data_IF_265306609757
#
_entry.id   IF_265306609757
#
_cell.length_a   1.000
_cell.length_b   1.000
_cell.length_c   1.000
_cell.angle_alpha   90.00
_cell.angle_beta   90.00
_cell.angle_gamma   90.00
#
_symmetry.space_group_name_H-M   'P 1'
#
loop_
_entity.id
_entity.type
_entity.pdbx_description
1 polymer ?
#
# COMPACT_ATOMS: atom_id res chain seq x y z
N UNK A 1 7.25 4.80 -5.86
CA UNK A 1 7.04 5.81 -5.52
C UNK A 1 7.91 7.05 -4.56
N UNK A 2 7.41 6.70 -2.79
CA UNK A 2 8.38 7.13 -1.74
C UNK A 2 9.67 7.68 -2.73
N UNK A 3 10.72 6.54 -3.15
CA UNK A 3 11.93 6.93 -3.11
C UNK A 3 12.30 7.61 -4.45
N UNK A 4 11.75 7.72 -5.61
CA UNK A 4 11.28 9.02 -6.69
C UNK A 4 11.11 10.31 -5.69
N UNK A 5 9.78 10.42 -4.66
CA UNK A 5 9.75 11.40 -4.46
C UNK A 5 11.15 12.45 -3.51
N UNK A 6 11.91 11.24 -2.81
CA UNK A 6 12.92 11.64 -1.91
C UNK A 6 13.93 12.55 -2.63
N UNK A 7 14.02 11.92 -3.86
CA UNK A 7 15.27 12.39 -5.48
C UNK A 7 14.96 12.97 -5.73
N UNK A 8 13.55 13.84 -5.52
CA UNK A 8 12.67 14.80 -6.35
C UNK A 8 12.84 14.55 -7.90
N UNK A 9 12.49 13.04 -8.30
CA UNK A 9 12.16 12.58 -9.33
C UNK A 9 10.41 12.32 -9.85
N UNK A 10 10.03 12.89 -11.12
CA UNK A 10 9.22 12.38 -11.45
C UNK A 10 8.06 11.24 -10.97
N UNK A 11 6.98 11.32 -10.81
CA UNK A 11 6.14 10.25 -9.42
C UNK A 11 4.86 9.90 -11.09
N UNK A 12 5.77 8.51 -11.64
CA UNK A 12 4.32 8.39 -12.83
C UNK A 12 3.28 7.78 -11.96
N UNK A 13 2.34 8.72 -12.73
CA UNK A 13 0.82 7.88 -11.93
C UNK A 13 -0.11 7.65 -13.43
N UNK A 14 -0.53 6.40 -13.49
CA UNK A 14 -1.10 5.44 -15.04
C UNK A 14 -2.58 6.69 -14.50
N UNK A 15 -3.33 7.11 -16.14
CA UNK A 15 -4.42 7.47 -15.84
C UNK A 15 -4.60 8.48 -15.26
N UNK A 16 -5.69 9.03 -14.92
CA UNK A 16 -5.94 10.21 -13.59
C UNK A 16 -5.20 9.61 -12.14
N UNK A 17 -5.23 8.64 -12.27
CA UNK A 17 -4.95 7.86 -10.68
C UNK A 17 -5.86 7.77 -10.07
N UNK A 18 -7.60 7.51 -10.58
CA UNK A 18 -8.70 7.48 -9.73
C UNK A 18 -8.98 5.84 -9.46
N UNK A 19 -8.00 5.11 -10.15
CA UNK A 19 -7.52 3.25 -9.34
C UNK A 19 -7.97 3.09 -8.01
N UNK A 20 -8.83 2.35 -7.10
CA UNK A 20 -8.55 2.51 -6.19
C UNK A 20 -8.28 0.85 -5.72
N UNK A 21 -7.01 0.96 -4.46
CA UNK A 21 -6.84 -0.78 -4.28
C UNK A 21 -6.70 -0.40 -2.54
N UNK A 22 -6.66 -1.62 -2.24
CA UNK A 22 -6.72 -2.01 -0.93
C UNK A 22 -5.01 -1.64 0.02
N UNK A 23 -5.25 -1.06 1.04
CA UNK A 23 -3.52 -1.06 0.98
C UNK A 23 -3.55 -1.55 2.69
N UNK A 24 -2.91 -2.59 2.65
CA UNK A 24 -2.22 -3.14 3.87
C UNK A 24 -1.14 -2.94 4.40
N UNK A 25 -0.66 -2.63 5.38
CA UNK A 25 0.50 -2.78 6.06
C UNK A 25 1.40 -3.83 5.90
N UNK A 26 2.66 -4.28 5.38
CA UNK A 26 3.79 -5.19 5.38
C UNK A 26 3.83 -6.52 6.34
N UNK A 27 3.95 -5.75 7.77
CA UNK A 27 3.82 -6.37 9.07
C UNK A 27 2.32 -7.00 9.47
N UNK A 28 1.30 -6.42 9.24
CA UNK A 28 -0.16 -6.88 9.16
C UNK A 28 -0.12 -8.48 8.39
N UNK A 29 0.31 -8.00 6.96
CA UNK A 29 0.00 -8.70 5.96
C UNK A 29 1.85 -10.30 5.96
N UNK A 30 2.37 -10.18 6.65
CA UNK A 30 3.38 -11.47 7.24
C UNK A 30 2.93 -11.74 8.42
N UNK A 31 1.90 -11.34 9.32
CA UNK A 31 1.40 -12.01 10.17
C UNK A 31 0.10 -13.08 9.42
N UNK A 32 -0.40 -12.78 8.47
CA UNK A 32 -1.86 -13.19 8.17
C UNK A 32 -0.75 -14.66 7.23
N UNK A 33 0.21 -13.97 7.20
CA UNK A 33 0.55 -15.34 6.10
C UNK A 33 1.34 -16.68 7.19
N UNK A 34 1.61 -16.22 7.98
CA UNK A 34 2.29 -16.79 9.19
C UNK A 34 1.16 -17.32 10.09
N UNK A 35 -0.19 -16.80 10.09
CA UNK A 35 -1.43 -17.47 10.55
C UNK A 35 -1.97 -18.52 9.57
N UNK A 36 -1.62 -18.57 8.21
CA UNK A 36 -2.79 -19.32 7.49
C UNK A 36 -1.42 -20.54 7.99
N UNK A 37 -0.17 -20.44 7.42
CA UNK A 37 0.80 -21.40 7.69
C UNK A 37 0.26 -22.51 8.96
N UNK A 38 0.29 -21.80 9.83
CA UNK A 38 0.23 -22.74 11.36
C UNK A 38 -0.83 -23.17 11.43
N UNK A 39 -2.35 -22.45 10.94
CA UNK A 39 -3.47 -22.79 11.67
C UNK A 39 -4.72 -22.88 10.58
N UNK A 40 -4.03 -22.53 8.64
CA UNK A 40 -4.79 -22.57 7.82
C UNK A 40 -5.28 -24.08 7.31
N UNK A 41 -6.65 -23.97 6.82
CA UNK A 41 -6.79 -25.49 6.29
C UNK A 41 -6.04 -26.13 5.22
N UNK A 42 -5.77 -27.16 5.05
CA UNK A 42 -4.84 -27.32 3.75
C UNK A 42 -5.85 -27.91 2.37
N UNK A 43 -5.83 -26.79 1.38
CA UNK A 43 -6.13 -26.58 0.50
C UNK A 43 -6.94 -25.49 0.03
N UNK A 44 -7.03 -24.62 1.33
CA UNK A 44 -7.79 -23.66 0.99
C UNK A 44 -7.32 -22.29 0.44
N UNK A 45 -8.29 -21.05 0.15
CA UNK A 45 -7.73 -19.76 -0.23
C UNK A 45 -8.28 -19.22 0.76
N UNK A 46 -7.30 -18.30 1.39
CA UNK A 46 -7.30 -17.05 2.09
C UNK A 46 -7.00 -16.04 1.52
N UNK A 47 -8.36 -14.48 1.28
CA UNK A 47 -8.07 -13.49 1.05
C UNK A 47 -7.08 -12.57 2.15
N UNK A 48 -6.46 -11.97 1.74
CA UNK A 48 -6.20 -10.89 3.08
C UNK A 48 -5.63 -9.40 2.25
N UNK A 49 -6.15 -8.57 3.33
CA UNK A 49 -6.48 -7.53 2.79
C UNK A 49 -7.06 -6.46 4.34
N UNK A 50 -7.03 -5.32 4.00
CA UNK A 50 -7.12 -4.26 5.35
C UNK A 50 -8.65 -4.18 5.30
N UNK A 51 -9.36 -3.64 4.38
CA UNK A 51 -10.30 -2.87 3.78
C UNK A 51 -10.29 -1.58 3.77
N UNK A 52 -9.26 -1.05 3.95
CA UNK A 52 -8.58 0.48 3.49
C UNK A 52 -7.99 0.85 2.14
N UNK A 53 -9.79 1.34 1.38
CA UNK A 53 -9.55 1.47 0.31
C UNK A 53 -9.48 2.91 -0.35
N UNK A 54 -8.25 2.86 -0.73
CA UNK A 54 -7.74 4.46 -1.45
C UNK A 54 -7.45 4.40 -2.79
N UNK A 55 -7.95 5.72 -3.27
CA UNK A 55 -7.14 5.80 -4.88
C UNK A 55 -5.65 6.30 -5.20
N UNK A 56 -4.68 5.53 -6.18
CA UNK A 56 -3.25 6.25 -5.99
C UNK A 56 -3.12 7.59 -6.08
N UNK A 57 -4.11 8.68 -6.49
CA UNK A 57 -3.97 9.40 -6.88
C UNK A 57 -3.35 9.99 -5.07
N UNK A 58 -4.55 9.37 -4.66
CA UNK A 58 -4.41 9.88 -3.14
C UNK A 58 -3.08 9.56 -2.54
N UNK A 59 -2.77 8.24 -1.98
CA UNK A 59 -1.75 7.66 -1.90
C UNK A 59 -0.12 8.80 -2.06
N UNK A 60 -0.35 8.61 -3.58
CA UNK A 60 0.64 9.91 -4.01
C UNK A 60 0.56 11.33 -3.67
N UNK A 61 -0.35 11.92 -3.51
CA UNK A 61 -0.41 13.21 -3.07
C UNK A 61 -0.07 13.07 -1.38
N UNK A 62 -0.52 12.38 -0.28
CA UNK A 62 -0.30 11.68 0.87
C UNK A 62 1.60 11.54 1.00
N UNK A 63 2.20 10.89 -0.28
CA UNK A 63 3.30 10.53 -0.08
C UNK A 63 3.88 12.13 -0.64
N UNK A 64 3.39 12.61 -1.32
CA UNK A 64 4.23 14.65 -1.56
C UNK A 64 3.78 14.86 -0.53
N UNK A 65 3.32 15.08 0.57
CA UNK A 65 2.63 16.13 1.86
C UNK A 65 3.78 15.66 2.86
N UNK A 66 3.87 14.34 3.21
CA UNK A 66 4.77 13.46 3.73
C UNK A 66 6.24 14.00 4.04
N UNK A 67 6.59 13.90 2.90
CA UNK A 67 8.43 14.22 2.22
C UNK A 67 8.19 15.74 2.19
N UNK A 68 7.38 16.72 2.20
CA UNK A 68 7.11 17.90 2.14
C UNK A 68 7.58 18.58 0.77
N UNK A 69 6.92 17.23 -0.35
CA UNK A 69 7.18 17.65 -1.79
C UNK A 69 6.27 18.56 -2.42
N UNK A 70 6.35 19.11 -3.61
CA UNK A 70 4.87 19.15 -4.46
C UNK A 70 4.43 18.50 -5.15
N UNK A 71 3.15 18.93 -5.33
CA UNK A 71 2.36 17.71 -6.71
C UNK A 71 2.64 18.05 -7.96
N UNK A 72 3.51 18.73 -8.01
CA UNK A 72 3.97 19.36 -9.27
C UNK A 72 5.07 18.02 -9.87
N UNK A 73 5.79 16.95 -9.17
CA UNK A 73 5.98 16.00 -9.31
C UNK A 73 5.50 14.70 -9.91
N UNK A 74 4.07 15.04 -9.57
CA UNK A 74 3.16 14.05 -10.47
C UNK A 74 2.76 13.99 -11.63
N UNK A 75 3.62 12.95 -12.38
CA UNK A 75 3.06 12.78 -13.65
C UNK A 75 2.33 11.91 -14.33
N UNK A 76 1.52 12.37 -14.86
CA UNK A 76 0.29 11.54 -15.33
C UNK A 76 0.82 10.80 -16.96
N UNK A 77 0.92 9.54 -16.49
CA UNK A 77 1.06 8.69 -17.92
C UNK A 77 0.10 7.92 -18.20
N UNK A 78 0.01 7.12 -20.04
CA UNK A 78 -0.64 6.74 -20.19
C UNK A 78 -1.27 5.53 -19.54
N UNK A 79 -2.74 4.85 -18.83
CA UNK A 79 -3.35 3.96 -18.44
C UNK A 79 -2.77 2.49 -19.07
N UNK A 80 -2.69 1.59 -18.23
CA UNK A 80 -2.71 0.23 -18.44
C UNK A 80 -3.85 0.12 -19.63
N UNK A 81 -3.57 -0.53 -20.98
CA UNK A 81 -4.52 -1.61 -21.30
C UNK A 81 -5.40 -2.94 -19.76
N UNK A 82 -6.78 -2.62 -19.99
CA UNK A 82 -6.93 -3.93 -18.84
C UNK A 82 -6.95 -3.65 -17.30
N UNK A 83 -6.67 -2.44 -17.15
CA UNK A 83 -6.08 -1.62 -15.51
C UNK A 83 -7.39 -1.41 -14.92
N UNK A 84 -7.52 -2.16 -13.89
CA UNK A 84 -8.71 -2.54 -12.73
C UNK A 84 -8.96 -1.19 -11.95
N UNK A 85 -9.92 -1.06 -12.27
CA UNK A 85 -10.82 0.79 -11.54
C UNK A 85 -10.84 0.47 -10.19
N UNK A 86 -10.94 -0.81 -9.70
CA UNK A 86 -11.09 -0.88 -8.20
C UNK A 86 -11.11 -2.64 -7.96
N UNK A 87 -9.80 -2.67 -6.57
CA UNK A 87 -9.39 -3.88 -6.56
C UNK A 87 -9.96 -4.26 -4.79
N UNK A 88 -10.87 -4.74 -4.57
CA UNK A 88 -11.19 -4.63 -2.96
C UNK A 88 -11.52 -6.41 -2.71
N UNK A 89 -10.84 -7.02 -1.66
CA UNK A 89 -10.91 -8.51 -1.47
C UNK A 89 -12.27 -8.46 -0.34
N UNK A 90 -13.16 -9.71 -0.48
CA UNK A 90 -13.86 -9.69 0.90
C UNK A 90 -12.71 -11.00 1.36
N UNK A 91 -12.11 -10.43 3.29
CA UNK A 91 -11.24 -11.08 4.20
C UNK A 91 -12.18 -11.55 5.12
N UNK A 92 -13.43 -11.85 5.36
CA UNK A 92 -14.32 -12.35 6.10
C UNK A 92 -14.17 -13.78 6.64
N UNK A 93 -13.49 -14.99 5.46
CA UNK A 93 -13.11 -15.78 6.03
C UNK A 93 -11.90 -16.34 6.76
N UNK A 94 -10.80 -15.33 6.48
CA UNK A 94 -9.68 -15.52 7.45
C UNK A 94 -9.69 -14.57 8.74
N UNK A 95 -10.76 -13.79 9.03
CA UNK A 95 -11.48 -13.15 10.24
C UNK A 95 -12.25 -14.06 10.40
N UNK A 96 -13.41 -14.71 10.03
CA UNK A 96 -14.14 -15.96 10.96
C UNK A 96 -13.69 -17.41 11.04
N UNK A 97 -12.58 -17.86 10.13
CA UNK A 97 -12.11 -18.78 10.88
C UNK A 97 -10.54 -18.67 11.25
N UNK A 98 -9.94 -17.70 11.37
CA UNK A 98 -8.34 -17.53 12.05
C UNK A 98 -8.28 -16.78 13.06
N UNK A 99 -9.59 -15.57 12.75
CA UNK A 99 -9.77 -14.84 13.80
C UNK A 99 -8.35 -13.45 13.61
N UNK A 100 -7.91 -13.37 12.40
CA UNK A 100 -6.60 -12.52 11.97
C UNK A 100 -7.72 -11.53 11.68
N UNK A 101 -7.52 -10.06 12.12
CA UNK A 101 -7.32 -8.83 11.81
C UNK A 101 -5.77 -8.01 11.31
N UNK A 102 -6.44 -7.07 10.29
CA UNK A 102 -5.11 -5.85 10.68
C UNK A 102 -4.69 -5.23 11.58
N UNK A 103 -3.80 -4.96 12.56
CA UNK A 103 -4.02 -4.36 13.67
C UNK A 103 -2.77 -2.64 13.21
N UNK A 104 -2.38 -2.60 12.30
CA UNK A 104 -1.88 -1.24 12.30
C UNK A 104 -3.01 -0.64 11.50
N UNK A 105 -3.24 1.05 11.91
CA UNK A 105 -3.79 1.58 11.33
C UNK A 105 -3.09 2.16 10.24
N UNK A 106 -3.70 2.33 8.55
CA UNK A 106 -3.23 3.07 7.78
C UNK A 106 -2.23 3.92 7.84
N UNK A 107 -2.56 4.74 8.40
CA UNK A 107 -2.07 6.43 8.93
C UNK A 107 -0.24 6.03 9.32
N UNK A 108 -0.84 4.85 10.37
CA UNK A 108 0.99 4.69 11.22
C UNK A 108 1.93 3.70 10.11
N UNK A 109 1.20 2.90 9.93
CA UNK A 109 1.59 2.22 8.63
C UNK A 109 2.48 2.69 7.43
N UNK A 110 2.08 3.77 6.78
CA UNK A 110 1.96 4.53 5.82
C UNK A 110 3.29 5.38 6.53
N UNK A 111 3.51 6.23 7.74
CA UNK A 111 4.25 6.98 7.91
C UNK A 111 5.56 5.92 8.53
N UNK A 112 5.47 4.69 9.51
CA UNK A 112 6.55 4.06 9.47
C UNK A 112 7.37 3.74 8.01
N UNK A 113 6.01 3.53 6.52
CA UNK A 113 6.90 2.72 5.81
C UNK A 113 7.58 3.81 5.10
N UNK A 114 7.37 5.52 5.31
CA UNK A 114 8.04 6.69 4.89
C UNK A 114 9.26 6.76 5.91
N UNK A 115 9.23 6.42 6.72
CA UNK A 115 10.26 6.62 7.86
C UNK A 115 11.36 5.63 7.10
N UNK A 116 10.79 4.25 6.96
CA UNK A 116 11.92 3.17 6.35
C UNK A 116 12.70 3.55 5.31
N UNK A 117 12.00 4.43 4.37
CA UNK A 117 12.21 5.01 2.92
C UNK A 117 13.38 5.84 3.30
N UNK A 118 13.08 6.83 3.91
CA UNK A 118 13.91 7.78 4.11
C UNK A 118 14.86 7.43 4.69
N UNK A 119 15.26 6.65 6.01
CA UNK A 119 16.34 6.18 6.72
C UNK A 119 17.87 5.25 5.66
N UNK A 120 16.77 4.14 4.80
CA UNK A 120 17.41 3.84 3.79
C UNK A 120 17.91 4.29 2.26
N UNK A 121 17.25 5.52 2.45
CA UNK A 121 17.52 6.08 0.84
C UNK A 121 17.65 7.32 0.40
N UNK A 122 17.35 7.95 1.78
CA UNK A 122 17.67 9.82 1.86
C UNK A 122 19.01 9.84 1.89
N UNK A 123 19.29 11.41 1.52
CA UNK A 123 20.62 11.86 1.02
C UNK A 123 21.40 11.57 2.32
N UNK A 124 20.79 11.52 3.79
CA UNK A 124 21.94 10.78 4.91
C UNK A 124 22.31 9.38 4.64
N UNK A 125 21.94 8.48 3.94
CA UNK A 125 22.12 7.18 4.05
C UNK A 125 23.04 7.14 3.50
N UNK A 126 24.72 6.97 4.31
CA UNK A 126 25.65 6.25 3.61
C UNK A 126 26.14 5.14 3.35
#
# INVERSE_FOLDING_TARGET
>A
MIQLALKNKPLPLYGDGSNVRDWLYVDDHCRAIDMILQHGRVGEIYNVGSGEERSNLGIVRLICRSLNKTESLIQFVEDRKGHDVRYSLDVSKIHNELGWNPETAFDVGMAETIQWYEEKYGENSL
#
